data_IF_472103657881
#
_entry.id   IF_472103657881
#
_cell.length_a   1.000
_cell.length_b   1.000
_cell.length_c   1.000
_cell.angle_alpha   90.00
_cell.angle_beta   90.00
_cell.angle_gamma   90.00
#
_symmetry.space_group_name_H-M   'P 1'
#
loop_
_entity.id
_entity.type
_entity.pdbx_description
1 polymer ?
#
# COMPACT_ATOMS: atom_id res chain seq x y z
N UNK A 1 -16.69 7.30 6.74
CA UNK A 1 -16.72 6.00 7.10
C UNK A 1 -16.45 4.84 5.96
N UNK A 2 -16.36 5.68 4.52
CA UNK A 2 -15.55 4.42 3.61
C UNK A 2 -14.18 4.07 3.32
N UNK A 3 -13.57 5.74 4.04
CA UNK A 3 -11.96 5.89 3.90
C UNK A 3 -11.58 4.84 4.84
N UNK A 4 -11.68 4.72 6.03
CA UNK A 4 -11.25 3.64 7.26
C UNK A 4 -10.86 2.51 6.70
N UNK A 5 -11.91 1.33 6.05
CA UNK A 5 -12.40 0.28 5.61
C UNK A 5 -10.61 0.08 4.56
N UNK A 6 -10.79 0.86 3.26
CA UNK A 6 -9.61 1.58 2.70
C UNK A 6 -8.32 1.17 3.05
N UNK A 7 -8.35 2.12 3.95
CA UNK A 7 -6.64 2.10 4.86
C UNK A 7 -6.48 0.89 5.66
N UNK A 8 -7.14 0.02 6.37
CA UNK A 8 -6.85 -0.75 6.84
C UNK A 8 -7.01 -2.01 6.05
N UNK A 9 -7.50 -2.04 4.77
CA UNK A 9 -7.33 -3.09 3.78
C UNK A 9 -5.45 -3.00 3.20
N UNK A 10 -5.12 -1.56 2.98
CA UNK A 10 -4.05 -1.19 2.40
C UNK A 10 -3.31 -1.32 3.23
N UNK A 11 -3.24 -1.61 4.66
CA UNK A 11 -2.32 -1.80 5.64
C UNK A 11 -2.19 -2.75 5.52
N UNK A 12 -3.43 -3.97 5.73
CA UNK A 12 -2.95 -5.28 5.76
C UNK A 12 -1.72 -5.46 4.06
N UNK A 13 -2.37 -5.27 3.06
CA UNK A 13 -1.46 -5.47 1.90
C UNK A 13 0.39 -5.16 2.12
N UNK A 14 0.34 -3.84 2.02
CA UNK A 14 1.51 -3.37 2.68
C UNK A 14 2.46 -4.16 3.60
N UNK A 15 1.91 -4.93 4.44
CA UNK A 15 2.74 -5.40 5.44
C UNK A 15 2.41 -7.30 5.08
N UNK A 16 2.29 -7.61 4.30
CA UNK A 16 1.99 -8.81 3.40
C UNK A 16 1.03 -9.84 4.23
N UNK A 17 0.05 -9.18 4.87
CA UNK A 17 -0.87 -9.98 5.85
C UNK A 17 -2.16 -10.57 4.64
N UNK A 18 -2.15 -9.82 3.37
CA UNK A 18 -2.82 -10.16 2.74
C UNK A 18 -2.97 -10.13 0.96
N UNK A 19 -2.48 -11.11 0.05
CA UNK A 19 -2.17 -11.04 -1.34
C UNK A 19 -2.76 -9.92 -2.02
N UNK A 20 -1.86 -9.58 -3.18
CA UNK A 20 -2.58 -8.55 -3.77
C UNK A 20 -4.02 -8.54 -4.62
N UNK A 21 -4.34 -10.09 -4.96
CA UNK A 21 -5.40 -10.24 -5.57
C UNK A 21 -6.50 -9.99 -4.65
N UNK A 22 -6.76 -11.06 -3.32
CA UNK A 22 -7.32 -9.95 -2.28
C UNK A 22 -7.68 -8.62 -1.79
N UNK A 23 -6.17 -7.82 -1.67
CA UNK A 23 -6.62 -6.30 -1.81
C UNK A 23 -7.43 -6.03 -2.94
N UNK A 24 -7.04 -6.39 -4.20
CA UNK A 24 -8.06 -5.92 -4.78
C UNK A 24 -9.64 -6.35 -4.87
N UNK A 25 -9.43 -7.30 -4.76
CA UNK A 25 -11.21 -7.53 -4.60
C UNK A 25 -11.83 -6.49 -3.62
N UNK A 26 -11.34 -6.49 -2.64
CA UNK A 26 -11.88 -5.56 -1.68
C UNK A 26 -11.72 -4.13 -1.59
N UNK A 27 -10.98 -3.32 -2.69
CA UNK A 27 -10.97 -2.02 -2.26
C UNK A 27 -10.56 -1.46 -3.88
N UNK A 28 -10.59 -2.36 -4.72
CA UNK A 28 -10.22 -2.08 -5.95
C UNK A 28 -8.74 -1.64 -6.25
N UNK A 29 -8.41 -2.18 -7.86
CA UNK A 29 -7.06 -2.15 -8.57
C UNK A 29 -6.74 -0.82 -8.19
N UNK A 30 -7.56 0.18 -8.47
CA UNK A 30 -6.63 1.96 -8.39
C UNK A 30 -6.18 1.87 -7.29
N UNK A 31 -6.88 1.55 -6.13
CA UNK A 31 -6.68 1.42 -4.78
C UNK A 31 -4.84 1.12 -4.47
N UNK A 32 -4.87 -0.51 -4.65
CA UNK A 32 -3.56 -0.87 -4.46
C UNK A 32 -2.89 -0.50 -5.38
N UNK A 33 -3.11 -0.13 -6.45
CA UNK A 33 -1.94 0.83 -7.53
C UNK A 33 -1.22 1.85 -6.84
N UNK A 34 -2.42 3.14 -6.26
CA UNK A 34 -1.79 3.95 -5.35
C UNK A 34 -1.03 3.67 -4.19
N UNK A 35 -1.41 3.03 -3.24
CA UNK A 35 -0.72 2.16 -2.59
C UNK A 35 0.55 2.00 -2.46
N UNK A 36 0.74 1.19 -3.71
CA UNK A 36 2.28 0.50 -4.40
C UNK A 36 2.91 1.53 -4.31
N UNK A 37 2.80 2.96 -5.42
CA UNK A 37 3.45 3.98 -5.70
C UNK A 37 4.00 4.52 -4.49
N UNK A 38 2.84 5.09 -3.59
CA UNK A 38 3.14 5.37 -2.17
C UNK A 38 4.42 4.72 -1.27
N UNK A 39 3.78 3.20 -1.31
CA UNK A 39 4.91 2.74 -0.46
C UNK A 39 6.48 2.76 -1.14
N UNK A 40 6.64 2.70 -2.60
CA UNK A 40 7.93 2.86 -3.33
C UNK A 40 8.12 4.11 -3.23
N UNK A 41 7.48 4.69 -3.25
CA UNK A 41 8.25 6.61 -2.73
C UNK A 41 8.70 6.25 -1.36
N UNK A 42 8.48 5.96 -0.24
CA UNK A 42 8.62 6.17 0.90
C UNK A 42 10.19 4.98 0.80
N UNK A 43 9.80 4.09 0.11
CA UNK A 43 11.18 2.92 0.72
C UNK A 43 12.34 4.07 -0.09
N UNK A 44 12.48 4.80 -1.46
CA UNK A 44 13.02 5.45 -2.33
C UNK A 44 13.42 6.49 -1.39
N UNK A 45 12.64 7.59 -0.59
CA UNK A 45 13.55 8.31 0.22
C UNK A 45 14.06 7.69 1.59
N UNK A 46 13.49 6.44 2.26
CA UNK A 46 14.47 5.93 3.40
C UNK A 46 15.91 5.62 2.32
N UNK A 47 15.81 5.01 1.56
CA UNK A 47 17.06 4.64 0.98
C UNK A 47 18.09 5.23 -0.01
N UNK A 48 17.60 6.88 0.25
CA UNK A 48 17.92 8.16 -0.11
C UNK A 48 19.10 8.64 1.23
N UNK A 49 17.73 8.70 2.00
CA UNK A 49 18.36 9.34 3.38
C UNK A 49 19.94 8.16 4.07
N UNK A 50 19.91 6.77 3.92
CA UNK A 50 20.37 5.63 3.92
C UNK A 50 21.85 5.97 3.32
N UNK A 51 22.17 6.27 2.02
CA UNK A 51 23.36 6.67 0.90
C UNK A 51 23.56 7.67 1.09
N UNK A 52 23.58 8.59 1.84
CA UNK A 52 23.94 10.07 2.04
C UNK A 52 24.90 9.93 3.36
#
# INVERSE_FOLDING_TARGET
MATDLTERVLSRYVNDKIDRETAIELVGRDCVKRAERELQAVEDDVRWGLSA
#
